data_IF_903412642100
#
_entry.id   IF_903412642100
#
_cell.length_a   1.000
_cell.length_b   1.000
_cell.length_c   1.000
_cell.angle_alpha   90.00
_cell.angle_beta   90.00
_cell.angle_gamma   90.00
#
_symmetry.space_group_name_H-M   'P 1'
#
loop_
_entity.id
_entity.type
_entity.pdbx_description
1 polymer ?
#
# COMPACT_ATOMS: atom_id res chain seq x y z
N UNK A 1 -21.59 -3.99 18.91
CA UNK A 1 -20.92 -3.81 17.98
C UNK A 1 -19.74 -3.09 18.33
N UNK A 2 -18.29 -3.46 18.37
CA UNK A 2 -17.07 -3.31 18.75
C UNK A 2 -16.87 -1.94 18.18
N UNK A 3 -15.49 -1.42 18.24
CA UNK A 3 -15.02 -0.28 18.39
C UNK A 3 -13.82 -0.64 16.65
N UNK A 4 -14.12 0.07 15.95
CA UNK A 4 -12.85 -0.15 14.27
C UNK A 4 -11.69 0.91 15.18
N UNK A 5 -10.31 0.26 14.69
CA UNK A 5 -9.40 1.47 14.97
C UNK A 5 -9.04 1.50 13.49
N UNK A 6 -8.70 2.84 13.41
CA UNK A 6 -7.82 3.33 12.22
C UNK A 6 -5.99 4.20 12.76
N UNK A 7 -5.41 2.86 12.39
CA UNK A 7 -4.00 3.23 12.61
C UNK A 7 -3.22 3.84 11.47
N UNK A 8 -2.96 5.26 11.88
CA UNK A 8 -2.41 5.91 10.40
C UNK A 8 -2.00 7.46 10.95
N UNK A 9 -1.57 8.61 9.61
CA UNK A 9 -1.53 9.68 10.04
C UNK A 9 -2.67 10.37 10.37
N UNK A 10 -2.85 11.24 11.43
CA UNK A 10 -4.10 12.28 11.83
C UNK A 10 -4.01 13.37 10.65
N UNK A 11 -3.36 13.58 9.61
CA UNK A 11 -3.42 14.04 8.10
C UNK A 11 -3.84 13.48 7.10
N UNK A 12 -3.70 12.42 7.29
CA UNK A 12 -3.97 11.19 5.90
C UNK A 12 -5.44 11.53 5.63
N UNK A 13 -5.88 12.14 4.59
CA UNK A 13 -7.17 12.69 3.88
C UNK A 13 -8.05 11.23 4.27
N UNK A 14 -7.28 9.88 2.97
CA UNK A 14 -7.76 8.69 3.68
C UNK A 14 -8.27 8.05 5.07
N UNK A 15 -7.17 8.29 5.93
CA UNK A 15 -8.12 7.92 7.34
C UNK A 15 -9.27 8.87 7.86
N UNK A 16 -9.06 10.02 7.63
CA UNK A 16 -10.38 11.04 7.59
C UNK A 16 -11.57 10.59 7.20
N UNK A 17 -11.58 10.70 5.71
CA UNK A 17 -12.96 10.26 5.01
C UNK A 17 -13.22 8.84 5.64
N UNK A 18 -12.48 7.75 5.79
CA UNK A 18 -13.28 6.59 6.10
C UNK A 18 -13.59 6.26 7.54
N UNK A 19 -13.28 7.21 8.38
CA UNK A 19 -13.57 7.44 9.81
C UNK A 19 -14.94 8.10 9.91
N UNK A 20 -14.84 9.60 9.26
CA UNK A 20 -16.23 10.36 8.43
C UNK A 20 -17.45 9.14 8.04
N UNK A 21 -16.85 8.40 7.35
CA UNK A 21 -18.00 7.54 7.14
C UNK A 21 -18.58 6.72 7.74
N UNK A 22 -17.79 5.73 8.67
CA UNK A 22 -17.75 5.09 9.28
C UNK A 22 -18.73 5.61 11.08
N UNK A 23 -18.62 6.97 11.37
CA UNK A 23 -18.91 7.47 12.23
C UNK A 23 -20.63 7.96 11.31
N UNK A 24 -20.57 8.22 10.26
CA UNK A 24 -21.98 8.17 10.01
C UNK A 24 -22.96 7.15 10.15
N UNK A 25 -22.43 5.99 9.71
CA UNK A 25 -22.94 4.78 9.65
C UNK A 25 -23.55 4.53 11.59
N UNK A 26 -23.06 4.86 11.96
CA UNK A 26 -23.10 4.95 13.30
C UNK A 26 -22.43 4.16 14.25
N UNK A 27 -20.69 4.02 13.89
CA UNK A 27 -19.95 3.09 13.91
C UNK A 27 -18.50 3.76 15.16
N UNK A 28 -18.65 3.61 16.22
CA UNK A 28 -17.70 3.58 17.29
C UNK A 28 -15.98 3.50 16.46
N UNK A 29 -14.97 4.63 16.13
CA UNK A 29 -14.36 4.75 15.30
C UNK A 29 -13.30 5.01 16.22
N UNK A 30 -12.04 4.97 16.41
CA UNK A 30 -10.97 5.50 17.05
C UNK A 30 -9.78 5.86 15.85
N UNK A 31 -9.76 7.14 16.14
CA UNK A 31 -8.09 7.27 14.82
C UNK A 31 -6.89 7.70 16.16
N UNK A 32 -6.18 6.64 15.85
CA UNK A 32 -5.06 6.39 16.53
C UNK A 32 -3.57 6.89 15.47
N UNK A 33 -3.26 7.97 15.65
CA UNK A 33 -2.28 8.98 15.36
C UNK A 33 -1.15 7.74 15.27
N UNK A 34 -0.07 7.29 14.34
CA UNK A 34 1.20 6.89 14.13
C UNK A 34 2.05 7.21 14.95
N UNK A 35 2.15 8.98 14.85
CA UNK A 35 3.22 9.19 15.99
C UNK A 35 2.79 9.40 16.96
N UNK A 36 1.60 8.90 17.65
CA UNK A 36 1.42 8.69 19.28
C UNK A 36 1.40 7.57 19.56
N UNK A 37 1.63 6.35 18.88
CA UNK A 37 1.77 5.10 18.95
C UNK A 37 3.14 5.03 20.10
N UNK A 38 3.84 5.93 20.42
CA UNK A 38 5.15 5.51 21.47
C UNK A 38 4.94 5.73 22.53
N UNK A 39 4.42 6.94 22.52
CA UNK A 39 4.65 7.83 24.06
C UNK A 39 3.09 8.04 24.95
N UNK A 40 2.04 7.27 24.49
CA UNK A 40 0.66 7.32 25.25
C UNK A 40 -0.56 6.75 25.33
N UNK A 41 0.03 5.23 24.60
CA UNK A 41 -0.88 4.07 24.07
C UNK A 41 -0.49 3.57 25.46
N UNK A 42 -1.20 3.40 26.28
CA UNK A 42 -1.35 2.40 27.86
C UNK A 42 -1.74 0.90 26.80
N UNK A 43 -0.61 0.41 26.40
CA UNK A 43 -0.64 -0.79 25.47
C UNK A 43 -0.08 -1.96 26.45
N UNK A 44 -0.99 -2.88 26.57
CA UNK A 44 -1.00 -4.28 27.24
C UNK A 44 -1.43 -5.02 26.46
N UNK A 45 -0.42 -6.30 26.56
CA UNK A 45 -0.47 -7.32 25.60
C UNK A 45 -0.19 -8.86 26.20
N UNK A 46 -0.96 -9.71 26.04
CA UNK A 46 -0.56 -11.53 26.87
C UNK A 46 -0.68 -11.88 25.23
N UNK A 47 0.50 -12.42 24.93
CA UNK A 47 0.59 -13.56 23.65
C UNK A 47 0.53 -14.51 24.09
N UNK A 48 -0.38 -15.59 23.84
CA UNK A 48 -0.89 -16.76 24.14
C UNK A 48 -2.28 -17.60 23.88
N UNK A 49 -2.77 -18.50 23.62
CA UNK A 49 -4.08 -19.06 23.91
C UNK A 49 -4.90 -18.96 22.63
N UNK A 50 -5.54 -19.18 22.92
CA UNK A 50 -7.12 -18.80 21.54
C UNK A 50 -7.57 -17.21 20.75
N UNK A 51 -6.96 -16.52 21.82
CA UNK A 51 -6.81 -14.98 21.21
C UNK A 51 -6.05 -13.98 21.80
N UNK A 52 -5.52 -12.96 20.97
CA UNK A 52 -4.93 -12.19 22.28
C UNK A 52 -5.93 -11.22 22.83
N UNK A 53 -4.87 -11.74 24.30
CA UNK A 53 -5.69 -11.10 25.52
C UNK A 53 -4.85 -9.47 25.42
N UNK A 54 -5.47 -8.05 25.52
CA UNK A 54 -4.83 -6.99 25.79
C UNK A 54 -5.92 -5.81 26.32
N UNK A 55 -5.16 -4.78 25.42
CA UNK A 55 -5.73 -3.38 25.43
C UNK A 55 -4.55 -2.12 24.92
N UNK A 56 -5.58 -1.54 24.16
CA UNK A 56 -5.22 -0.22 23.72
C UNK A 56 -5.59 0.75 24.53
N UNK A 57 -5.11 1.88 24.86
CA UNK A 57 -5.42 3.08 25.47
C UNK A 57 -5.16 4.31 24.51
N UNK A 58 -6.34 4.75 24.16
CA UNK A 58 -6.25 6.07 23.56
C UNK A 58 -7.01 7.03 24.04
N UNK A 59 -6.66 8.40 23.81
CA UNK A 59 -7.31 9.89 24.68
C UNK A 59 -7.94 9.69 25.90
N UNK A 60 -7.54 8.56 27.10
CA UNK A 60 -7.80 8.39 28.36
C UNK A 60 -9.22 7.36 27.92
N UNK A 61 -9.56 6.47 27.18
CA UNK A 61 -10.13 5.38 26.78
C UNK A 61 -9.33 4.46 26.67
N UNK A 62 -9.66 3.35 27.64
CA UNK A 62 -9.06 2.00 27.43
C UNK A 62 -9.93 0.99 26.55
N UNK A 63 -9.99 0.14 25.37
CA UNK A 63 -10.32 -0.53 24.26
C UNK A 63 -9.80 -1.82 24.99
N UNK A 64 -10.15 -2.78 25.13
CA UNK A 64 -9.85 -4.56 24.76
C UNK A 64 -9.69 -4.99 23.60
N UNK A 65 -8.82 -5.53 22.98
CA UNK A 65 -8.87 -6.37 22.35
C UNK A 65 -10.23 -6.70 21.82
N UNK A 66 -10.66 -7.79 22.91
CA UNK A 66 -11.97 -8.39 22.07
C UNK A 66 -13.16 -7.15 21.82
N UNK A 67 -13.34 -6.28 22.09
CA UNK A 67 -13.76 -5.02 21.78
C UNK A 67 -13.84 -4.19 20.57
N UNK A 68 -12.75 -4.59 19.84
CA UNK A 68 -12.19 -4.46 18.34
C UNK A 68 -12.58 -5.34 17.12
N UNK A 69 -13.78 -4.93 16.98
CA UNK A 69 -13.97 -5.45 15.22
C UNK A 69 -13.04 -5.46 14.23
N UNK A 70 -12.12 -4.20 13.73
CA UNK A 70 -11.87 -4.18 12.81
C UNK A 70 -10.86 -2.51 12.53
N UNK A 71 -9.83 -3.34 12.26
CA UNK A 71 -8.37 -2.32 12.09
C UNK A 71 -8.21 -2.12 10.64
N UNK A 72 -8.24 -0.50 10.24
CA UNK A 72 -7.27 -0.54 9.48
C UNK A 72 -6.10 0.42 9.56
N UNK A 73 -5.03 -0.33 9.09
CA UNK A 73 -3.58 -0.12 8.96
C UNK A 73 -3.22 0.49 8.01
N UNK A 74 -2.49 1.90 7.97
CA UNK A 74 -2.10 2.66 7.44
C UNK A 74 -0.67 3.20 7.78
N UNK A 75 -0.36 2.46 9.04
CA UNK A 75 0.89 2.84 9.28
C UNK A 75 1.78 1.63 8.83
N UNK A 76 3.53 1.90 8.22
CA UNK A 76 3.99 1.92 7.35
C UNK A 76 5.59 1.46 8.35
N UNK A 77 5.57 1.95 9.97
CA UNK A 77 6.63 2.10 10.34
C UNK A 77 5.81 3.00 11.50
N UNK A 78 6.59 2.60 12.88
CA UNK A 78 5.93 3.67 13.73
C UNK A 78 7.51 4.90 13.32
N UNK A 79 6.48 6.24 13.77
CA UNK A 79 7.72 7.06 12.92
C UNK A 79 8.43 8.03 14.82
N UNK A 80 9.51 7.92 14.43
CA UNK A 80 10.47 8.11 15.22
C UNK A 80 11.18 9.51 14.72
N UNK A 81 11.38 10.51 15.80
CA UNK A 81 11.74 11.91 15.59
C UNK A 81 13.22 11.76 14.89
N UNK A 82 13.24 12.40 14.29
CA UNK A 82 14.66 12.55 13.91
C UNK A 82 16.58 12.32 14.82
N UNK A 83 15.93 13.05 16.19
CA UNK A 83 16.67 12.87 17.24
C UNK A 83 16.79 11.46 17.79
N UNK A 84 15.86 10.57 17.74
CA UNK A 84 16.17 9.75 18.26
C UNK A 84 16.61 8.14 17.07
N UNK A 85 16.80 8.92 15.74
CA UNK A 85 18.11 8.04 15.31
C UNK A 85 19.75 8.36 14.99
N UNK A 86 19.99 9.58 15.87
CA UNK A 86 20.96 10.33 16.14
C UNK A 86 21.66 9.34 17.09
N UNK A 87 20.85 8.36 18.09
CA UNK A 87 21.43 7.73 18.86
C UNK A 87 21.36 5.83 18.83
N UNK A 88 22.03 5.32 19.52
CA UNK A 88 21.76 3.64 19.40
C UNK A 88 20.77 3.36 19.82
N UNK A 89 20.21 3.90 21.07
CA UNK A 89 19.14 3.68 22.00
C UNK A 89 17.81 3.64 21.15
N UNK A 90 17.72 5.38 20.50
CA UNK A 90 16.51 5.60 19.93
C UNK A 90 16.27 4.78 18.83
N UNK A 91 17.37 3.88 17.66
CA UNK A 91 16.91 2.79 16.82
C UNK A 91 16.69 1.77 17.39
N UNK A 92 17.03 1.36 18.74
CA UNK A 92 16.76 0.18 19.42
C UNK A 92 15.14 -0.11 19.61
N UNK A 93 15.06 1.41 20.02
CA UNK A 93 13.29 1.36 20.39
C UNK A 93 12.18 1.49 19.59
N UNK A 94 12.81 2.51 18.33
CA UNK A 94 11.79 2.33 17.26
C UNK A 94 11.95 0.78 16.43
N UNK A 95 12.74 -0.10 16.64
CA UNK A 95 12.74 -1.33 16.14
C UNK A 95 12.01 -2.10 17.11
N UNK A 96 12.40 -1.75 18.24
CA UNK A 96 11.43 -2.76 19.03
C UNK A 96 9.57 -2.66 19.00
N UNK A 97 9.11 -1.09 18.90
CA UNK A 97 7.71 -0.78 18.54
C UNK A 97 7.22 -0.91 16.88
N UNK A 98 8.37 -1.18 16.01
CA UNK A 98 7.61 -1.69 14.93
C UNK A 98 7.55 -2.95 15.10
N UNK A 99 8.08 -4.03 16.01
CA UNK A 99 8.17 -5.17 15.71
C UNK A 99 7.02 -5.32 17.14
N UNK A 100 6.30 -4.46 18.07
CA UNK A 100 5.41 -5.15 18.22
C UNK A 100 4.01 -4.66 17.49
N UNK A 101 4.26 -3.34 17.01
CA UNK A 101 3.00 -3.27 15.92
C UNK A 101 2.64 -3.95 15.17
N UNK A 102 3.69 -4.42 14.31
CA UNK A 102 3.50 -5.81 13.53
C UNK A 102 3.02 -7.01 14.29
N UNK A 103 3.81 -7.65 15.17
CA UNK A 103 3.13 -8.37 15.98
C UNK A 103 1.71 -8.69 15.99
N UNK A 104 1.23 -7.21 16.97
CA UNK A 104 0.29 -7.14 17.32
C UNK A 104 -0.98 -7.11 16.40
N UNK A 105 -0.56 -6.78 14.93
CA UNK A 105 -1.69 -6.71 13.84
C UNK A 105 -1.55 -8.09 13.62
N UNK A 106 -0.77 -8.99 13.12
CA UNK A 106 -1.03 -10.22 13.19
C UNK A 106 -1.68 -11.22 14.15
N UNK A 107 -1.47 -10.80 15.59
CA UNK A 107 -1.92 -11.33 16.44
C UNK A 107 -3.44 -11.17 16.70
N UNK A 108 -3.89 -10.05 16.31
CA UNK A 108 -5.43 -9.26 16.00
C UNK A 108 -6.38 -10.36 15.38
N UNK A 109 -7.21 -11.33 15.87
CA UNK A 109 -8.57 -11.96 15.83
C UNK A 109 -9.50 -11.18 14.88
N UNK A 110 -9.64 -9.77 15.16
CA UNK A 110 -10.83 -9.37 14.09
C UNK A 110 -10.18 -9.06 12.63
N UNK A 111 -11.18 -8.58 11.88
CA UNK A 111 -10.51 -8.21 10.27
C UNK A 111 -9.35 -6.96 10.77
N UNK A 112 -8.38 -7.09 10.05
CA UNK A 112 -7.32 -6.54 9.65
C UNK A 112 -6.94 -5.99 8.38
N UNK A 113 -7.54 -4.55 7.95
CA UNK A 113 -7.41 -4.40 6.57
C UNK A 113 -6.04 -3.45 6.90
N UNK A 114 -4.97 -4.17 5.60
CA UNK A 114 -3.26 -4.26 5.44
C UNK A 114 -2.99 -4.73 7.19
N UNK A 115 -3.11 -6.37 6.80
CA UNK A 115 -2.01 -7.33 7.90
C UNK A 115 -0.60 -7.29 7.08
N UNK A 116 -0.30 -6.73 7.17
CA UNK A 116 1.16 -6.27 6.29
C UNK A 116 2.23 -7.37 6.85
N UNK A 117 2.56 -7.99 5.19
CA UNK A 117 3.63 -9.36 6.21
C UNK A 117 4.76 -9.16 6.74
N UNK A 118 5.63 -9.59 7.27
CA UNK A 118 6.82 -9.41 7.68
C UNK A 118 8.10 -8.49 6.35
N UNK A 119 7.86 -9.55 5.34
CA UNK A 119 8.35 -9.01 3.97
C UNK A 119 8.18 -8.10 3.32
N UNK A 120 6.92 -7.43 3.84
CA UNK A 120 6.39 -6.32 3.24
C UNK A 120 6.83 -5.12 3.88
N UNK A 121 7.18 -5.54 5.11
CA UNK A 121 7.27 -4.29 6.30
C UNK A 121 8.71 -3.77 5.80
N UNK A 122 8.64 -2.39 6.22
CA UNK A 122 9.72 -1.53 5.52
C UNK A 122 9.91 -1.37 4.02
N UNK A 123 9.06 -1.45 3.26
CA UNK A 123 9.10 -1.66 1.94
C UNK A 123 8.15 -0.60 1.51
N UNK A 124 8.60 0.62 0.62
CA UNK A 124 7.19 1.23 0.12
C UNK A 124 7.09 1.13 -0.55
N UNK A 125 7.57 0.21 -1.99
CA UNK A 125 7.23 -0.71 -2.67
C UNK A 125 7.86 -2.08 -2.69
N UNK A 126 6.89 -2.40 -4.00
CA UNK A 126 7.80 -3.74 -4.14
C UNK A 126 9.22 -4.20 -4.95
N UNK A 127 10.16 -4.37 -4.72
CA UNK A 127 10.96 -4.47 -5.38
C UNK A 127 10.65 -5.28 -7.10
N UNK A 128 11.42 -4.69 -8.34
CA UNK A 128 10.90 -5.91 -9.20
C UNK A 128 10.77 -7.23 -9.23
N UNK A 129 12.22 -7.84 -8.49
CA UNK A 129 12.14 -9.48 -8.44
C UNK A 129 10.97 -9.83 -7.86
N UNK A 130 9.90 -9.53 -6.39
CA UNK A 130 9.42 -9.27 -5.72
C UNK A 130 8.05 -9.35 -6.76
N UNK A 131 7.89 -8.02 -7.18
CA UNK A 131 6.45 -8.41 -8.12
C UNK A 131 6.70 -8.91 -9.20
N UNK A 132 7.72 -9.59 -10.02
CA UNK A 132 8.05 -10.75 -10.58
C UNK A 132 7.67 -12.07 -10.57
N UNK A 133 7.78 -12.16 -8.95
CA UNK A 133 7.15 -13.55 -8.34
C UNK A 133 6.17 -13.43 -8.25
N UNK A 134 5.51 -12.46 -8.31
CA UNK A 134 3.82 -12.02 -7.40
C UNK A 134 2.98 -11.65 -9.14
N UNK A 135 3.26 -11.86 -10.14
CA UNK A 135 2.97 -11.91 -11.12
C UNK A 135 2.57 -12.58 -11.75
N UNK A 136 3.41 -13.53 -12.09
CA UNK A 136 3.95 -14.88 -13.22
C UNK A 136 3.06 -15.33 -13.12
N UNK A 137 2.34 -15.84 -12.14
CA UNK A 137 1.29 -16.69 -12.15
C UNK A 137 0.01 -16.10 -12.46
N UNK A 138 0.32 -15.13 -12.65
CA UNK A 138 -1.22 -14.37 -13.17
C UNK A 138 -1.03 -14.53 -14.60
N UNK A 139 -2.37 -13.69 -15.21
CA UNK A 139 -2.52 -13.40 -16.71
C UNK A 139 -1.87 -11.92 -16.84
N UNK A 140 -1.81 -10.98 -15.86
CA UNK A 140 -1.36 -9.92 -15.96
C UNK A 140 0.64 -10.12 -16.63
N UNK A 141 0.85 -9.22 -17.62
CA UNK A 141 2.05 -9.17 -18.29
C UNK A 141 3.13 -7.91 -17.07
N UNK A 142 4.45 -7.80 -17.29
CA UNK A 142 5.28 -7.23 -16.36
C UNK A 142 5.87 -6.42 -17.95
N UNK A 143 6.52 -5.47 -17.78
CA UNK A 143 7.45 -4.76 -18.25
C UNK A 143 8.53 -4.96 -18.61
N UNK A 144 9.77 -5.47 -19.77
CA UNK A 144 10.91 -5.70 -19.23
C UNK A 144 11.55 -4.48 -18.81
N UNK A 145 12.44 -5.18 -17.78
CA UNK A 145 13.08 -4.48 -17.20
C UNK A 145 14.34 -4.97 -16.86
N UNK A 146 15.50 -3.91 -16.22
CA UNK A 146 16.89 -3.73 -16.06
C UNK A 146 16.94 -3.01 -14.76
N UNK A 147 17.99 -3.80 -14.10
CA UNK A 147 18.22 -2.97 -13.11
C UNK A 147 20.22 -3.71 -13.21
N UNK A 148 20.88 -2.15 -13.02
CA UNK A 148 22.29 -2.21 -13.97
C UNK A 148 22.63 -1.11 -12.63
N UNK A 149 23.99 -1.09 -12.91
CA UNK A 149 24.84 -0.12 -12.14
C UNK A 149 25.96 0.27 -13.70
N UNK A 150 25.48 -0.08 -14.64
CA UNK A 150 26.49 0.05 -15.76
C UNK A 150 25.84 0.58 -16.59
N UNK A 151 26.42 2.20 -17.18
CA UNK A 151 25.95 2.92 -17.84
C UNK A 151 25.37 2.31 -19.62
N UNK A 152 26.68 1.20 -19.91
CA UNK A 152 26.66 0.74 -21.19
C UNK A 152 25.50 -0.82 -21.28
N UNK A 153 24.80 -1.10 -19.92
CA UNK A 153 24.14 -2.28 -20.03
C UNK A 153 22.67 -1.36 -20.11
N UNK A 154 22.71 -0.13 -19.33
CA UNK A 154 21.58 0.59 -19.51
C UNK A 154 21.21 1.43 -21.08
N UNK A 155 22.41 1.79 -21.28
CA UNK A 155 22.07 2.36 -23.02
C UNK A 155 21.82 1.02 -23.75
N UNK A 156 22.10 0.03 -23.42
CA UNK A 156 22.20 -1.52 -24.12
C UNK A 156 20.43 -1.85 -24.46
N UNK A 157 20.06 -1.46 -22.74
CA UNK A 157 18.87 -1.37 -22.69
C UNK A 157 17.47 -0.79 -23.40
N UNK A 158 17.94 0.80 -23.15
CA UNK A 158 17.34 1.97 -23.71
C UNK A 158 17.24 1.61 -25.38
N UNK A 159 17.92 0.88 -26.33
CA UNK A 159 18.06 0.24 -27.39
C UNK A 159 17.16 -0.67 -28.00
N UNK A 160 17.47 -1.60 -26.96
CA UNK A 160 16.44 -3.04 -27.35
C UNK A 160 15.10 -2.50 -26.86
N UNK A 161 14.36 -1.83 -26.12
CA UNK A 161 12.91 -1.93 -26.36
C UNK A 161 12.24 -0.94 -27.33
N UNK A 162 11.16 -1.27 -27.76
CA UNK A 162 10.93 -0.65 -28.89
C UNK A 162 9.82 0.72 -28.67
N UNK A 163 10.08 0.88 -27.44
CA UNK A 163 9.07 2.35 -27.73
C UNK A 163 10.29 3.08 -26.15
N UNK A 164 9.38 4.10 -25.46
CA UNK A 164 10.62 4.93 -24.85
C UNK A 164 10.76 4.19 -23.13
N UNK A 165 11.56 4.13 -22.57
CA UNK A 165 12.18 3.93 -21.47
C UNK A 165 11.91 4.31 -20.20
N UNK A 166 11.33 4.35 -19.12
CA UNK A 166 11.48 4.33 -17.87
C UNK A 166 12.00 4.43 -16.99
N UNK A 167 12.88 5.42 -16.12
CA UNK A 167 13.73 5.30 -15.11
C UNK A 167 13.04 5.40 -13.69
N UNK A 168 12.83 4.29 -12.67
CA UNK A 168 12.54 4.18 -11.41
C UNK A 168 13.72 4.23 -10.34
N UNK A 169 13.64 5.03 -9.09
CA UNK A 169 13.91 4.54 -8.30
C UNK A 169 13.97 3.16 -7.50
N UNK A 170 14.28 2.43 -7.21
CA UNK A 170 14.18 0.92 -6.28
C UNK A 170 13.66 1.36 -5.06
N UNK A 171 13.09 2.18 -4.68
CA UNK A 171 13.15 2.96 -3.30
C UNK A 171 11.80 3.57 -3.67
N UNK A 172 11.40 4.21 -4.58
CA UNK A 172 10.55 5.08 -4.97
C UNK A 172 9.14 4.82 -5.94
N UNK A 173 8.67 5.44 -5.92
CA UNK A 173 7.17 5.46 -6.84
C UNK A 173 7.48 5.99 -7.89
N UNK A 174 8.38 7.43 -7.89
CA UNK A 174 8.45 8.24 -8.55
C UNK A 174 8.98 7.28 -10.23
N UNK A 175 8.53 7.72 -11.49
CA UNK A 175 8.45 7.06 -12.87
C UNK A 175 9.49 8.31 -13.83
N UNK A 176 10.41 8.38 -14.47
CA UNK A 176 10.69 9.02 -15.46
C UNK A 176 10.93 8.60 -16.68
N UNK A 177 10.52 8.98 -17.93
CA UNK A 177 10.44 8.69 -18.88
C UNK A 177 11.49 9.38 -19.71
N UNK A 178 12.47 8.34 -19.95
CA UNK A 178 13.83 8.87 -21.05
C UNK A 178 13.54 8.62 -22.58
N UNK A 179 13.50 10.23 -23.03
CA UNK A 179 13.17 10.40 -24.39
C UNK A 179 14.02 11.42 -25.00
N UNK A 180 14.69 12.34 -24.27
CA UNK A 180 16.13 13.36 -24.79
C UNK A 180 17.03 12.72 -24.32
N UNK A 181 18.01 13.61 -25.58
CA UNK A 181 19.27 13.04 -25.01
C UNK A 181 19.34 13.78 -23.35
N UNK A 182 19.01 15.03 -22.85
CA UNK A 182 19.42 15.51 -21.53
C UNK A 182 19.13 14.41 -20.75
N UNK A 183 17.87 13.96 -21.23
CA UNK A 183 17.46 12.64 -20.05
C UNK A 183 18.08 11.83 -19.99
N UNK A 184 18.93 11.25 -21.03
CA UNK A 184 20.31 10.36 -20.99
C UNK A 184 21.50 11.25 -20.27
N UNK A 185 22.08 12.15 -20.40
CA UNK A 185 23.10 12.53 -19.92
C UNK A 185 22.76 12.49 -18.50
N UNK A 186 21.20 13.00 -17.79
CA UNK A 186 21.05 12.77 -16.44
C UNK A 186 21.04 11.02 -16.08
N UNK A 187 20.76 10.26 -16.70
CA UNK A 187 20.87 8.92 -16.46
C UNK A 187 22.17 8.41 -16.25
N UNK A 188 23.03 9.38 -17.16
CA UNK A 188 24.79 8.77 -17.12
C UNK A 188 24.81 9.17 -15.68
N UNK A 189 24.96 10.58 -15.58
CA UNK A 189 25.21 11.25 -14.27
C UNK A 189 24.59 10.14 -13.01
N UNK A 190 23.68 9.84 -12.83
CA UNK A 190 23.00 8.98 -11.80
C UNK A 190 23.98 7.38 -12.09
N UNK A 191 24.31 6.99 -13.41
CA UNK A 191 24.75 5.65 -12.80
C UNK A 191 25.96 4.97 -12.55
N UNK A 192 26.75 6.35 -11.87
CA UNK A 192 27.94 6.33 -11.22
C UNK A 192 27.86 6.64 -9.59
N UNK A 193 26.61 6.56 -9.22
CA UNK A 193 26.15 7.08 -7.83
C UNK A 193 25.13 6.20 -7.22
N UNK A 194 24.39 5.58 -7.99
CA UNK A 194 23.30 4.73 -7.27
C UNK A 194 22.56 3.50 -8.79
N UNK A 195 21.95 2.16 -8.81
CA UNK A 195 22.02 1.24 -8.87
C UNK A 195 20.42 1.75 -10.07
N UNK A 196 20.56 1.81 -11.15
CA UNK A 196 19.99 2.24 -12.46
C UNK A 196 18.43 1.19 -12.23
N UNK A 197 17.20 1.78 -11.92
CA UNK A 197 15.92 0.60 -12.89
C UNK A 197 15.18 0.99 -13.76
N UNK A 198 15.68 0.28 -14.95
CA UNK A 198 15.12 0.60 -16.13
C UNK A 198 13.64 -0.22 -16.64
N UNK A 199 12.63 0.26 -16.63
CA UNK A 199 11.37 -0.37 -17.25
C UNK A 199 11.12 0.07 -19.04
N UNK A 200 11.04 -1.21 -19.84
CA UNK A 200 9.76 -0.22 -21.03
C UNK A 200 8.81 0.26 -20.52
N UNK A 201 8.42 1.14 -21.38
CA UNK A 201 7.32 2.52 -21.40
C UNK A 201 6.19 1.14 -21.98
N UNK A 202 5.16 0.89 -21.61
CA UNK A 202 3.90 0.02 -22.49
C UNK A 202 2.93 1.42 -22.76
N UNK A 203 2.93 1.08 -24.44
CA UNK A 203 1.81 2.05 -24.52
C UNK A 203 0.54 1.22 -24.60
N UNK A 204 -0.46 1.90 -23.72
CA UNK A 204 -2.02 2.22 -23.34
C UNK A 204 -2.78 3.11 -22.51
N UNK A 205 -3.89 2.22 -22.58
CA UNK A 205 -4.63 3.16 -21.61
C UNK A 205 -4.18 3.05 -20.03
N UNK A 206 -3.71 3.76 -19.38
CA UNK A 206 -3.35 3.43 -17.70
C UNK A 206 -4.62 3.76 -17.33
N UNK A 207 -4.81 2.57 -16.48
CA UNK A 207 -5.42 2.33 -15.42
C UNK A 207 -5.36 2.06 -14.04
N UNK A 208 -5.87 2.93 -12.81
CA UNK A 208 -5.58 2.41 -11.44
C UNK A 208 -7.03 1.28 -11.12
N UNK A 209 -6.29 0.38 -10.37
CA UNK A 209 -7.66 -0.65 -9.33
C UNK A 209 -7.27 -0.29 -8.22
N UNK A 210 -7.90 0.59 -7.30
CA UNK A 210 -8.52 0.07 -5.93
C UNK A 210 -8.87 -0.93 -5.91
N UNK A 211 -8.25 -1.61 -4.88
CA UNK A 211 -9.00 -2.78 -4.26
C UNK A 211 -8.90 -2.76 -2.72
N UNK A 212 -10.19 -2.81 -2.53
CA UNK A 212 -11.23 -2.63 -1.16
C UNK A 212 -11.69 -4.00 -1.10
N UNK A 213 -11.21 -4.86 -0.87
CA UNK A 213 -11.47 -6.67 -0.92
C UNK A 213 -12.78 -6.62 -0.27
N UNK A 214 -14.19 -6.94 -1.14
CA UNK A 214 -13.75 -8.13 -2.05
C UNK A 214 -13.54 -7.27 -3.13
N UNK A 215 -13.95 -5.79 -3.06
CA UNK A 215 -14.41 -4.79 -4.22
C UNK A 215 -12.90 -4.26 -4.85
N UNK A 216 -13.36 -4.40 -6.44
CA UNK A 216 -12.33 -3.46 -7.26
C UNK A 216 -12.96 -2.22 -7.63
N UNK A 217 -12.51 -1.25 -7.89
CA UNK A 217 -12.47 -0.04 -8.42
C UNK A 217 -11.54 0.25 -9.66
N UNK A 218 -12.18 0.04 -10.97
CA UNK A 218 -10.64 0.49 -11.88
C UNK A 218 -11.05 2.42 -12.67
N UNK A 219 -10.29 3.53 -12.30
CA UNK A 219 -9.97 4.38 -12.05
C UNK A 219 -9.20 4.91 -13.19
N UNK A 220 -9.37 5.29 -14.25
CA UNK A 220 -8.92 6.39 -15.54
C UNK A 220 -7.62 7.47 -14.76
N UNK A 221 -6.76 7.34 -15.92
CA UNK A 221 -6.13 8.67 -15.87
C UNK A 221 -6.21 10.11 -15.22
N UNK A 222 -7.40 10.50 -15.00
CA UNK A 222 -7.72 11.88 -14.61
C UNK A 222 -8.92 11.45 -13.62
N UNK A 223 -8.73 10.34 -12.72
CA UNK A 223 -9.37 10.09 -11.55
C UNK A 223 -10.40 9.08 -11.55
N UNK A 224 -11.44 9.00 -12.76
CA UNK A 224 -12.59 8.86 -13.03
C UNK A 224 -12.70 7.52 -13.14
N UNK A 225 -14.44 7.13 -11.83
CA UNK A 225 -14.64 5.25 -11.97
C UNK A 225 -14.63 5.08 -13.89
N UNK A 226 -14.01 4.18 -14.20
CA UNK A 226 -14.63 3.21 -15.58
C UNK A 226 -15.24 2.58 -15.30
N UNK A 227 -14.89 1.76 -14.41
CA UNK A 227 -15.79 0.15 -13.83
C UNK A 227 -15.79 -0.38 -12.70
N UNK A 228 -16.38 -0.85 -11.99
CA UNK A 228 -16.73 -1.74 -10.56
C UNK A 228 -16.79 -2.64 -11.20
N UNK A 229 -15.93 -3.91 -10.01
CA UNK A 229 -15.47 -5.14 -11.36
C UNK A 229 -15.33 -6.27 -10.74
N UNK A 230 -16.35 -6.98 -11.22
CA UNK A 230 -16.56 -8.57 -10.97
C UNK A 230 -15.27 -9.15 -12.30
N UNK A 231 -15.01 -8.51 -12.97
CA UNK A 231 -14.67 -9.70 -14.44
C UNK A 231 -13.14 -10.09 -14.12
N UNK A 232 -12.27 -10.59 -15.19
CA UNK A 232 -11.56 -11.33 -15.36
C UNK A 232 -10.30 -10.27 -14.56
N UNK A 233 -10.09 -9.08 -14.97
CA UNK A 233 -8.60 -7.80 -14.36
C UNK A 233 -9.06 -8.24 -12.80
N UNK A 234 -10.43 -7.70 -12.68
CA UNK A 234 -10.90 -7.33 -10.99
C UNK A 234 -10.48 -8.54 -10.21
N UNK A 235 -10.55 -10.02 -10.31
CA UNK A 235 -10.21 -11.06 -10.26
C UNK A 235 -8.66 -11.09 -9.90
N UNK A 236 -8.03 -11.08 -10.84
CA UNK A 236 -6.60 -10.82 -10.53
C UNK A 236 -6.25 -9.83 -9.86
N UNK A 237 -6.40 -8.58 -9.68
CA UNK A 237 -6.74 -7.63 -8.67
C UNK A 237 -6.78 -8.25 -7.21
N UNK A 238 -7.57 -9.08 -6.83
CA UNK A 238 -7.46 -9.50 -5.52
C UNK A 238 -6.87 -10.77 -5.34
N UNK A 239 -6.73 -11.32 -6.37
CA UNK A 239 -5.62 -12.64 -6.25
C UNK A 239 -3.96 -12.09 -5.54
N UNK A 240 -3.70 -10.50 -6.54
CA UNK A 240 -2.09 -9.76 -6.07
C UNK A 240 -2.46 -9.51 -4.75
N UNK A 241 -3.51 -8.89 -4.47
CA UNK A 241 -3.68 -8.01 -2.84
C UNK A 241 -3.84 -9.44 -1.83
N UNK A 242 -4.35 -10.43 -2.15
CA UNK A 242 -4.38 -11.67 -1.12
C UNK A 242 -3.22 -11.99 -0.93
N UNK A 243 -2.12 -12.75 -2.24
CA UNK A 243 -0.95 -13.17 -1.96
C UNK A 243 0.28 -11.92 -1.36
N UNK A 244 -0.18 -10.92 -1.38
CA UNK A 244 0.00 -9.22 -0.18
C UNK A 244 -0.09 -9.72 0.75
N UNK A 245 -1.48 -10.18 1.31
CA UNK A 245 -1.93 -9.92 2.60
C UNK A 245 -2.61 -8.42 2.31
N UNK A 246 -2.93 -7.71 1.24
CA UNK A 246 -3.53 -6.36 1.48
C UNK A 246 -5.28 -6.39 1.35
N UNK A 247 -5.76 -6.14 2.00
CA UNK A 247 -6.78 -5.59 2.40
C UNK A 247 -7.09 -4.45 1.32
N UNK A 248 -6.48 -3.83 1.15
CA UNK A 248 -6.65 -2.54 0.63
C UNK A 248 -5.20 -2.11 0.05
N UNK A 249 -5.20 -1.86 -1.29
CA UNK A 249 -4.25 -1.24 -2.39
C UNK A 249 -4.40 -0.77 -3.68
N UNK A 250 -3.58 -0.29 -4.15
CA UNK A 250 -3.50 0.27 -5.81
C UNK A 250 -3.00 -0.40 -6.48
N UNK A 251 -2.96 -0.95 -7.83
CA UNK A 251 -2.37 -1.51 -8.62
C UNK A 251 -2.35 -0.49 -10.12
N UNK A 252 -1.10 -0.11 -10.67
CA UNK A 252 -0.76 0.40 -11.36
C UNK A 252 -0.78 -0.43 -12.87
N UNK A 253 -2.26 -0.24 -13.61
CA UNK A 253 -2.24 -1.22 -14.86
C UNK A 253 -1.99 -0.34 -15.84
N UNK A 254 -1.76 -0.99 -17.55
CA UNK A 254 -1.88 -1.00 -18.34
C UNK A 254 -2.67 -1.62 -18.98
N UNK A 255 -3.93 -1.27 -19.89
CA UNK A 255 -4.85 -1.81 -20.60
C UNK A 255 -3.93 -1.49 -22.17
N UNK A 256 -2.73 -2.48 -22.69
CA UNK A 256 -2.37 -2.07 -23.83
C UNK A 256 -2.57 -2.42 -25.41
N UNK A 257 -2.59 -2.00 -26.46
CA UNK A 257 -3.10 -1.73 -27.41
C UNK A 257 -2.97 -3.10 -28.00
N UNK A 258 -1.94 -4.36 -27.35
CA UNK A 258 -2.04 -5.43 -28.18
C UNK A 258 -3.07 -6.50 -27.37
N UNK A 259 -3.83 -5.70 -25.87
CA UNK A 259 -4.31 -6.66 -25.61
C UNK A 259 -4.59 -7.09 -24.88
N UNK A 260 -2.78 -6.93 -23.72
CA UNK A 260 -2.73 -7.80 -22.83
C UNK A 260 -2.70 -6.52 -21.65
N UNK A 261 -2.55 -6.63 -20.33
CA UNK A 261 -2.59 -6.14 -19.45
C UNK A 261 -1.37 -6.54 -18.79
N UNK A 262 -0.66 -5.16 -18.23
CA UNK A 262 0.32 -5.33 -17.24
C UNK A 262 0.08 -4.11 -16.14
N UNK A 263 1.38 -5.17 -15.32
CA UNK A 263 0.99 -4.88 -14.13
C UNK A 263 2.45 -4.16 -13.79
N UNK A 264 2.18 -2.44 -13.50
CA UNK A 264 3.05 -1.73 -13.32
C UNK A 264 3.90 -1.46 -11.82
N UNK A 265 2.85 -1.74 -11.18
CA UNK A 265 3.11 -2.07 -9.45
C UNK A 265 2.45 -2.00 -8.80
N UNK A 266 2.44 -2.34 -7.59
CA UNK A 266 1.32 -1.84 -6.30
C UNK A 266 1.74 -1.04 -5.13
N UNK A 267 0.21 -0.60 -4.92
CA UNK A 267 1.44 0.64 -4.02
C UNK A 267 0.09 0.11 -2.51
N UNK A 268 0.40 0.50 -1.64
CA UNK A 268 -0.31 -0.61 -0.60
C UNK A 268 -0.88 0.50 0.65
N UNK A 269 -0.58 1.95 0.67
CA UNK A 269 -1.47 3.09 1.09
C UNK A 269 -1.45 4.04 -0.34
N UNK A 270 -2.65 3.18 -0.84
CA UNK A 270 -2.80 4.48 -2.19
C UNK A 270 -3.66 6.13 -1.16
N UNK A 271 -2.93 6.88 -1.95
CA UNK A 271 -3.14 8.42 -1.60
C UNK A 271 -4.95 8.24 -2.73
N UNK A 272 -5.85 9.16 -1.86
CA UNK A 272 -7.19 9.43 -3.17
C UNK A 272 -6.89 11.04 -3.62
N UNK A 273 -6.25 11.86 -3.21
CA UNK A 273 -6.24 13.08 -3.60
C UNK A 273 -5.73 13.04 -5.06
N UNK A 274 -5.37 12.19 -6.15
CA UNK A 274 -5.60 11.87 -7.66
C UNK A 274 -6.97 11.52 -8.13
N UNK A 275 -8.16 11.31 -7.24
CA UNK A 275 -8.88 10.91 -7.95
C UNK A 275 -10.31 11.64 -7.93
N UNK A 276 -11.02 11.65 -8.73
CA UNK A 276 -12.28 12.76 -8.55
C UNK A 276 -13.22 12.77 -7.32
N UNK A 277 -13.54 12.90 -7.40
CA UNK A 277 -14.46 13.62 -5.61
C UNK A 277 -15.51 12.28 -5.50
N UNK A 278 -16.18 12.01 -6.41
CA UNK A 278 -17.34 10.92 -6.56
C UNK A 278 -16.24 9.01 -6.59
N UNK A 279 -15.78 9.11 -6.95
CA UNK A 279 -14.72 8.50 -6.91
C UNK A 279 -13.75 7.79 -5.65
N UNK A 280 -13.22 8.99 -4.84
CA UNK A 280 -12.94 8.93 -3.71
C UNK A 280 -13.93 8.23 -2.52
N UNK A 281 -15.20 8.99 -2.82
CA UNK A 281 -16.41 8.57 -2.16
C UNK A 281 -16.72 7.32 -1.96
N UNK A 282 -17.03 6.15 -3.51
CA UNK A 282 -17.19 5.40 -3.77
C UNK A 282 -15.88 4.02 -3.18
N UNK A 283 -14.44 4.75 -3.48
CA UNK A 283 -13.35 3.92 -2.89
C UNK A 283 -13.32 3.76 -1.57
N UNK A 284 -13.97 4.89 -0.35
CA UNK A 284 -14.12 4.99 0.62
C UNK A 284 -15.07 4.35 1.59
N UNK A 285 -16.36 4.29 0.54
CA UNK A 285 -17.46 3.95 0.89
C UNK A 285 -16.50 2.05 0.79
N UNK A 286 -16.31 1.85 -0.42
CA UNK A 286 -15.79 0.38 0.02
C UNK A 286 -15.03 -0.55 0.57
N UNK A 287 -14.42 0.88 1.17
CA UNK A 287 -13.33 0.60 2.52
C UNK A 287 -13.74 0.42 3.39
N UNK A 288 -15.03 1.33 3.74
CA UNK A 288 -15.89 1.05 4.94
C UNK A 288 -16.48 0.43 5.32
N UNK A 289 -17.01 -0.40 4.02
CA UNK A 289 -17.61 -1.88 4.00
C UNK A 289 -16.90 -2.81 4.44
N UNK A 290 -15.45 -2.95 3.95
CA UNK A 290 -14.54 -4.33 3.93
C UNK A 290 -14.16 -4.09 5.46
N UNK A 291 -14.41 -2.86 6.50
CA UNK A 291 -13.98 -2.77 8.03
C UNK A 291 -14.96 -3.56 8.71
N UNK A 292 -16.37 -3.42 7.90
CA UNK A 292 -17.58 -3.90 8.58
C UNK A 292 -17.90 -5.16 8.75
N UNK A 293 -17.80 -5.90 9.56
CA UNK A 293 -17.93 -7.59 9.72
C UNK A 293 -19.29 -7.71 8.85
N UNK A 294 -19.56 -8.52 8.27
CA UNK A 294 -20.55 -9.19 7.82
C UNK A 294 -21.60 -9.11 8.92
N UNK A 295 -22.66 -8.50 9.01
CA UNK A 295 -24.11 -8.95 9.98
C UNK A 295 -24.14 -10.45 9.90
N UNK A 296 -23.38 -11.28 10.90
CA UNK A 296 -23.80 -12.77 10.71
C UNK A 296 -25.30 -13.13 10.68
N UNK A 297 -25.65 -14.21 10.13
CA UNK A 297 -26.94 -14.45 10.12
C UNK A 297 -27.46 -14.56 11.31
N UNK A 298 -28.73 -13.63 11.56
CA UNK A 298 -29.34 -14.09 12.54
C UNK A 298 -30.12 -15.12 12.92
#
# INVERSE_FOLDING_TARGET
>A
MGAILIVGRQDDPCCQRVRQRLVEQGRDVALVPEDRLLPGLGFAWKPGGAGAEGSVGYNGRKIRFAEIDAILSRAWSVPVSPQAFETGDGRYVCAEWNALLMAWLHAMPCIVVNRLRPELWYKAQLNPADLASLVSPMRFRLPRSLVTTNLDDANGFCRSVRGATRYSPLTGASRYRIQTETDREKLAALSGSLPLHLTEAIEGRAVEAFVARPEVLLVDETGRLIAEGDGAVARQCVEIADALGLGFCRLALVDARDGDWYCLGVDRAPQLYDCAPETQDRIVSALARALSPAAGPQ
#
